data_IF_305553268212
#
_entry.id   IF_305553268212
#
_cell.length_a   1.000
_cell.length_b   1.000
_cell.length_c   1.000
_cell.angle_alpha   90.00
_cell.angle_beta   90.00
_cell.angle_gamma   90.00
#
_symmetry.space_group_name_H-M   'P 1'
#
loop_
_entity.id
_entity.type
_entity.pdbx_description
1 polymer ?
#
# COMPACT_ATOMS: atom_id res chain seq x y z
N UNK A 1 3.85 -19.89 0.52
CA UNK A 1 2.66 -19.05 -0.45
C UNK A 1 1.30 -19.00 -0.44
N UNK A 2 0.31 -20.49 -0.42
CA UNK A 2 -0.74 -20.62 -0.22
C UNK A 2 -1.37 -19.50 0.23
N UNK A 3 -0.83 -19.54 1.69
CA UNK A 3 -1.83 -18.56 3.00
C UNK A 3 -1.14 -17.19 2.61
N UNK A 4 -0.32 -16.63 1.58
CA UNK A 4 0.42 -15.54 1.09
C UNK A 4 -0.54 -14.79 0.28
N UNK A 5 -1.11 -15.97 -0.47
CA UNK A 5 -1.82 -15.24 -2.51
C UNK A 5 -3.17 -14.98 -1.90
N UNK A 6 -3.59 -15.95 -0.33
CA UNK A 6 -4.77 -16.40 -0.23
C UNK A 6 -5.88 -15.00 0.50
N UNK A 7 -4.77 -14.24 1.24
CA UNK A 7 -5.15 -12.88 1.94
C UNK A 7 -4.68 -12.05 0.91
N UNK A 8 -3.50 -11.72 -0.16
CA UNK A 8 -2.71 -10.94 -0.34
C UNK A 8 -3.99 -10.25 -2.10
N UNK A 9 -3.98 -11.55 -2.83
CA UNK A 9 -4.63 -11.29 -4.22
C UNK A 9 -6.31 -10.76 -3.88
N UNK A 10 -6.87 -11.28 -2.55
CA UNK A 10 -8.20 -10.79 -2.44
C UNK A 10 -8.00 -9.38 -2.14
N UNK A 11 -7.01 -8.98 -1.14
CA UNK A 11 -6.71 -7.34 -0.99
C UNK A 11 -6.42 -6.36 -1.74
N UNK A 12 -5.77 -7.13 -2.86
CA UNK A 12 -4.97 -6.20 -3.76
C UNK A 12 -6.46 -6.07 -4.97
N UNK A 13 -7.40 -6.68 -5.09
CA UNK A 13 -8.16 -6.42 -5.57
C UNK A 13 -9.53 -5.57 -4.92
N UNK A 14 -9.70 -5.44 -3.32
CA UNK A 14 -10.47 -4.39 -2.60
C UNK A 14 -9.57 -3.59 -2.74
N UNK A 15 -8.14 -3.32 -2.37
CA UNK A 15 -7.58 -1.91 -2.94
C UNK A 15 -8.29 -1.50 -4.87
N UNK A 16 -7.69 -2.08 -5.07
CA UNK A 16 -8.49 -1.68 -6.66
C UNK A 16 -9.83 -1.01 -6.16
N UNK A 17 -11.03 -1.92 -6.38
CA UNK A 17 -11.94 -1.78 -5.93
C UNK A 17 -12.29 -0.48 -5.14
N UNK A 18 -11.69 -0.18 -4.32
CA UNK A 18 -11.70 1.27 -3.30
C UNK A 18 -11.39 2.51 -3.52
N UNK A 19 -10.25 2.06 -4.72
CA UNK A 19 -9.92 3.52 -4.97
C UNK A 19 -10.48 3.89 -6.29
N UNK A 20 -11.29 2.87 -7.38
CA UNK A 20 -12.47 2.85 -8.15
C UNK A 20 -13.54 3.78 -7.68
N UNK A 21 -13.74 3.25 -6.07
CA UNK A 21 -15.06 3.33 -5.69
C UNK A 21 -14.76 5.07 -5.28
N UNK A 22 -13.50 5.16 -4.50
CA UNK A 22 -13.87 6.91 -4.02
C UNK A 22 -13.04 7.64 -5.12
N UNK A 23 -12.68 7.32 -5.97
CA UNK A 23 -12.82 7.78 -7.35
C UNK A 23 -14.17 8.41 -8.15
N UNK A 24 -15.18 7.72 -7.53
CA UNK A 24 -16.35 7.93 -7.90
C UNK A 24 -17.32 8.90 -7.30
N UNK A 25 -16.80 8.52 -5.99
CA UNK A 25 -17.41 10.12 -5.16
C UNK A 25 -16.62 10.73 -4.59
N UNK A 26 -15.76 10.88 -5.51
CA UNK A 26 -14.65 12.13 -5.05
C UNK A 26 -15.00 13.21 -5.17
N UNK A 27 -16.41 14.00 -5.94
CA UNK A 27 -17.25 15.16 -5.65
C UNK A 27 -17.66 15.29 -4.14
N UNK A 28 -17.91 14.50 -3.20
CA UNK A 28 -18.71 14.75 -2.29
C UNK A 28 -17.50 14.51 -0.75
N UNK A 29 -16.01 14.02 -1.27
CA UNK A 29 -15.08 14.42 -0.36
C UNK A 29 -14.17 15.02 -0.55
N UNK A 30 -13.40 14.75 0.85
CA UNK A 30 -12.35 16.37 0.83
C UNK A 30 -11.38 16.21 -0.07
N UNK A 31 -10.80 16.86 -0.96
CA UNK A 31 -9.70 16.47 -2.17
C UNK A 31 -8.42 16.15 -1.22
N UNK A 32 -7.66 16.51 0.44
CA UNK A 32 -7.03 15.59 0.73
C UNK A 32 -7.40 14.59 0.83
N UNK A 33 -8.34 14.24 2.04
CA UNK A 33 -8.53 12.49 2.06
C UNK A 33 -8.58 11.71 0.55
N UNK A 34 -9.30 12.18 -0.32
CA UNK A 34 -9.01 11.11 -1.84
C UNK A 34 -7.82 11.37 -2.17
N UNK A 35 -6.38 12.01 -2.17
CA UNK A 35 -5.32 12.51 -2.62
C UNK A 35 -4.08 10.96 -1.33
N UNK A 36 -4.91 11.52 0.09
CA UNK A 36 -4.17 10.58 0.74
C UNK A 36 -4.45 8.71 0.97
N UNK A 37 -5.80 8.95 0.81
CA UNK A 37 -6.76 7.05 0.16
C UNK A 37 -5.46 6.42 -1.05
N UNK A 38 -5.33 7.42 -1.86
CA UNK A 38 -4.90 6.86 -3.18
C UNK A 38 -3.23 6.70 -2.63
N UNK A 39 -2.72 7.52 -2.34
CA UNK A 39 -1.96 7.34 -2.23
C UNK A 39 -1.21 6.14 -1.06
N UNK A 40 -2.43 6.05 -0.12
CA UNK A 40 -2.15 4.95 1.02
C UNK A 40 -2.04 3.47 0.33
N UNK A 41 -3.13 3.49 -1.21
CA UNK A 41 -3.39 2.32 -1.61
C UNK A 41 -2.55 2.42 -1.97
N UNK A 42 -1.63 2.91 -3.27
CA UNK A 42 -0.65 2.44 -3.95
C UNK A 42 0.48 2.17 -3.62
N UNK A 43 0.98 2.86 -1.78
CA UNK A 43 1.85 2.71 -0.94
C UNK A 43 1.81 0.73 -0.60
N UNK A 44 0.19 0.74 -0.51
CA UNK A 44 -0.05 -0.49 0.00
C UNK A 44 0.28 -1.78 -1.28
N UNK A 45 0.35 -1.75 -2.44
CA UNK A 45 -0.06 -2.26 -4.02
C UNK A 45 1.58 -2.60 -3.84
N UNK A 46 2.58 -1.28 -3.70
CA UNK A 46 3.80 -1.47 -3.52
C UNK A 46 4.58 -2.50 -2.84
N UNK A 47 4.16 -1.95 -1.65
CA UNK A 47 4.59 -3.38 -0.54
C UNK A 47 4.44 -4.39 -0.77
N UNK A 48 2.99 -4.88 -1.23
CA UNK A 48 2.39 -6.39 -1.16
C UNK A 48 3.35 -7.04 -2.80
N UNK A 49 3.52 -6.15 -3.56
CA UNK A 49 4.59 -6.86 -4.89
C UNK A 49 5.67 -6.77 -4.39
N UNK A 50 6.50 -5.57 -3.80
CA UNK A 50 7.96 -5.87 -3.10
C UNK A 50 8.24 -6.89 -2.46
N UNK A 51 7.40 -6.83 -1.25
CA UNK A 51 7.62 -8.22 -0.59
C UNK A 51 7.59 -9.64 -0.55
N UNK A 52 6.21 -9.76 -1.76
CA UNK A 52 5.86 -11.17 -2.21
C UNK A 52 7.81 -11.19 -3.57
N UNK A 53 7.67 -10.21 -4.40
CA UNK A 53 9.37 -10.37 -4.92
C UNK A 53 10.44 -10.81 -4.05
N UNK A 54 10.51 -9.97 -3.10
CA UNK A 54 11.54 -10.29 -2.28
C UNK A 54 12.02 -11.06 -1.06
N UNK A 55 10.33 -11.56 -0.54
CA UNK A 55 10.48 -12.80 0.70
C UNK A 55 10.76 -14.10 0.17
N UNK A 56 9.56 -14.23 -0.78
CA UNK A 56 8.49 -15.29 -0.91
C UNK A 56 8.92 -16.03 -1.85
N UNK A 57 9.21 -15.47 -3.56
CA UNK A 57 9.57 -15.94 -5.19
C UNK A 57 10.54 -16.90 -4.88
N UNK A 58 11.39 -16.84 -4.05
CA UNK A 58 12.43 -17.91 -3.94
C UNK A 58 11.63 -19.20 -3.55
N UNK A 59 10.82 -19.34 -2.73
CA UNK A 59 9.69 -20.48 -2.29
C UNK A 59 9.11 -21.40 -3.12
N UNK A 60 8.52 -20.79 -4.77
CA UNK A 60 8.08 -21.29 -5.83
C UNK A 60 8.83 -21.34 -7.54
N UNK A 61 8.45 -23.13 -7.50
CA UNK A 61 9.68 -23.86 -8.54
C UNK A 61 9.35 -22.70 -9.49
N UNK A 62 8.24 -22.20 -10.16
CA UNK A 62 7.77 -21.78 -11.34
C UNK A 62 8.36 -20.16 -11.08
N UNK A 63 9.20 -19.75 -10.25
CA UNK A 63 9.52 -18.53 -10.41
C UNK A 63 11.24 -18.14 -9.71
N UNK A 64 11.65 -19.45 -10.06
CA UNK A 64 12.92 -19.50 -9.34
C UNK A 64 13.93 -18.79 -10.68
N UNK A 65 13.50 -18.33 -11.71
CA UNK A 65 14.29 -17.86 -12.60
C UNK A 65 14.31 -16.20 -12.19
N UNK A 66 13.35 -15.68 -11.65
CA UNK A 66 13.75 -14.26 -10.77
C UNK A 66 14.31 -14.20 -9.60
N UNK A 67 14.30 -15.31 -8.69
CA UNK A 67 15.52 -15.34 -7.49
C UNK A 67 16.88 -15.35 -8.40
N UNK A 68 17.37 -16.56 -8.91
CA UNK A 68 18.69 -16.45 -9.50
C UNK A 68 18.98 -14.90 -10.55
N UNK A 69 17.95 -14.46 -10.86
CA UNK A 69 18.16 -13.11 -11.93
C UNK A 69 18.55 -11.81 -10.84
N UNK A 70 17.76 -11.90 -9.41
CA UNK A 70 18.06 -10.90 -8.16
C UNK A 70 19.40 -10.92 -7.66
N UNK A 71 19.83 -12.59 -7.38
CA UNK A 71 20.82 -12.72 -6.72
C UNK A 71 22.12 -12.84 -7.85
N UNK A 72 21.93 -12.73 -9.13
CA UNK A 72 23.12 -12.42 -9.75
C UNK A 72 23.76 -11.27 -9.52
N UNK A 73 23.26 -10.46 -8.69
CA UNK A 73 24.05 -8.92 -8.62
C UNK A 73 23.57 -8.50 -6.69
N UNK A 74 24.39 -8.22 -5.82
CA UNK A 74 24.26 -8.40 -4.21
C UNK A 74 23.03 -6.64 -4.07
N UNK A 75 23.60 -5.62 -5.38
CA UNK A 75 22.86 -4.61 -5.40
C UNK A 75 21.07 -4.64 -5.19
N UNK A 76 20.46 -5.85 -5.93
CA UNK A 76 19.12 -5.84 -6.06
C UNK A 76 18.12 -6.09 -4.97
N UNK A 77 18.67 -7.65 -4.28
CA UNK A 77 18.56 -7.36 -2.83
C UNK A 77 18.37 -6.54 -2.06
N UNK A 78 19.37 -6.00 -1.74
CA UNK A 78 19.78 -4.73 -1.11
C UNK A 78 18.83 -3.42 -0.84
N UNK A 79 18.26 -2.82 -2.55
CA UNK A 79 17.13 -1.80 -3.33
C UNK A 79 15.93 -2.91 -2.40
N UNK A 80 15.77 -4.19 -2.77
CA UNK A 80 14.34 -4.46 -2.21
C UNK A 80 14.30 -4.44 -0.87
N UNK A 81 15.13 -4.63 0.35
CA UNK A 81 14.66 -4.91 1.68
C UNK A 81 14.88 -3.50 2.03
N UNK A 82 15.53 -2.59 1.45
CA UNK A 82 15.79 -0.80 1.48
C UNK A 82 14.02 -0.46 1.54
N UNK A 83 13.30 -0.58 0.26
CA UNK A 83 12.22 -0.48 -0.19
C UNK A 83 11.00 -0.89 0.65
N UNK A 84 11.13 -2.11 1.46
CA UNK A 84 10.54 -3.16 2.41
C UNK A 84 10.76 -1.65 3.40
N UNK A 85 11.39 -1.30 3.91
CA UNK A 85 11.72 -0.25 5.34
C UNK A 85 10.64 1.11 4.78
N UNK A 86 11.35 1.46 3.88
CA UNK A 86 10.59 2.29 3.23
C UNK A 86 8.91 2.79 2.83
N UNK A 87 8.34 1.26 2.25
CA UNK A 87 7.40 0.99 2.32
C UNK A 87 6.54 1.42 3.47
N UNK A 88 6.78 0.39 4.61
CA UNK A 88 6.26 0.39 5.72
C UNK A 88 6.26 1.91 6.60
N UNK A 89 7.28 2.44 6.57
CA UNK A 89 7.57 3.91 6.83
C UNK A 89 6.58 4.84 6.28
N UNK A 90 6.16 4.58 5.02
CA UNK A 90 5.19 5.32 4.25
C UNK A 90 3.63 4.81 4.50
N UNK A 91 3.80 3.55 4.82
CA UNK A 91 2.25 3.26 5.41
C UNK A 91 1.92 3.77 6.78
N UNK A 92 2.91 3.82 7.60
CA UNK A 92 2.96 4.34 9.12
C UNK A 92 2.21 6.30 8.89
N UNK A 93 3.02 6.22 8.15
CA UNK A 93 2.86 8.49 7.56
C UNK A 93 1.46 8.34 7.20
N UNK A 94 1.24 7.29 6.24
CA UNK A 94 -0.05 8.05 5.28
C UNK A 94 -1.33 7.63 6.54
N UNK A 95 -0.99 6.46 7.36
CA UNK A 95 -2.44 6.13 8.19
C UNK A 95 -2.61 7.20 9.21
N UNK A 96 -1.14 7.55 9.68
CA UNK A 96 -1.19 8.88 10.75
C UNK A 96 -2.03 10.17 9.69
N UNK A 97 -1.87 10.68 8.37
CA UNK A 97 -2.41 11.63 7.86
C UNK A 97 -3.80 11.51 7.36
N UNK A 98 -4.54 10.05 7.68
CA UNK A 98 -5.51 10.07 7.12
C UNK A 98 -6.62 9.96 8.54
N UNK A 99 -5.84 10.07 9.60
CA UNK A 99 -6.36 9.61 11.24
C UNK A 99 -6.51 11.52 11.45
N UNK A 100 -5.34 12.51 10.98
CA UNK A 100 -5.27 13.63 10.90
C UNK A 100 -6.48 14.19 10.53
N UNK A 101 -6.55 14.01 9.15
CA UNK A 101 -7.92 14.37 8.19
C UNK A 101 -9.06 14.45 8.75
N UNK A 102 -8.95 13.19 9.11
CA UNK A 102 -10.54 12.64 9.68
C UNK A 102 -10.63 13.61 10.77
N UNK A 103 -9.80 13.72 11.66
CA UNK A 103 -9.78 14.39 13.35
C UNK A 103 -10.21 15.34 12.81
N UNK A 104 -9.43 16.32 11.90
CA UNK A 104 -10.14 17.81 11.53
C UNK A 104 -11.25 17.69 10.67
N UNK A 105 -11.77 16.96 10.03
CA UNK A 105 -12.79 17.19 9.83
C UNK A 105 -14.51 17.04 10.50
N UNK A 106 -13.64 16.29 11.57
CA UNK A 106 -15.07 16.17 12.64
C UNK A 106 -14.75 17.29 13.77
N UNK A 107 -13.75 17.53 14.05
CA UNK A 107 -13.96 18.66 15.08
C UNK A 107 -13.88 20.07 14.39
N UNK A 108 -14.32 20.38 12.98
CA UNK A 108 -14.18 21.43 11.69
C UNK A 108 -16.07 21.46 11.95
N UNK A 109 -16.57 20.60 11.77
CA UNK A 109 -17.99 20.73 11.94
C UNK A 109 -18.42 20.85 13.43
N UNK A 110 -18.12 20.69 14.26
CA UNK A 110 -19.05 20.56 15.62
C UNK A 110 -18.25 22.23 16.02
N UNK A 111 -17.64 22.65 15.86
CA UNK A 111 -17.07 24.17 16.10
C UNK A 111 -18.09 25.27 15.45
N UNK A 112 -19.26 24.77 14.56
CA UNK A 112 -19.79 25.44 13.61
C UNK A 112 -21.40 25.31 14.48
N UNK A 113 -20.97 24.30 14.97
CA UNK A 113 -22.74 24.28 15.91
C UNK A 113 -22.25 24.94 17.06
N UNK A 114 -21.39 25.71 17.70
CA UNK A 114 -21.57 25.89 18.91
C UNK A 114 -21.24 28.00 18.38
#
# INVERSE_FOLDING_TARGET
NIIFASYGIPCFAAYILTVISTLSIRKHLTPSFVTIFVLTAFVNCLTYINTWLALRLHQEPLFNFYYHFINWTVVIPIVHQFLIGFFFFAQNINSCLLTIDRFVSIVALNWIDV
#
